data_IF_281875861622
#
_entry.id   IF_281875861622
#
_cell.length_a   1.000
_cell.length_b   1.000
_cell.length_c   1.000
_cell.angle_alpha   90.00
_cell.angle_beta   90.00
_cell.angle_gamma   90.00
#
_symmetry.space_group_name_H-M   'P 1'
#
loop_
_entity.id
_entity.type
_entity.pdbx_description
1 polymer ?
#
# COMPACT_ATOMS: atom_id res chain seq x y z
N UNK A 1 -0.77 -60.51 -34.42
CA UNK A 1 -0.06 -61.49 -33.97
C UNK A 1 1.26 -61.41 -32.78
N UNK A 2 1.24 -62.02 -31.83
CA UNK A 2 2.32 -62.12 -30.65
C UNK A 2 2.41 -61.29 -29.91
N UNK A 3 1.79 -61.44 -28.67
CA UNK A 3 2.22 -61.73 -27.86
C UNK A 3 3.19 -61.29 -26.72
N UNK A 4 2.65 -60.83 -25.44
CA UNK A 4 3.57 -59.98 -24.73
C UNK A 4 4.83 -60.94 -23.86
N UNK A 5 5.45 -61.28 -22.48
CA UNK A 5 5.86 -59.88 -21.65
C UNK A 5 6.80 -59.63 -21.28
N UNK A 6 7.11 -58.73 -20.36
CA UNK A 6 7.50 -58.73 -18.48
C UNK A 6 8.60 -58.12 -18.34
N UNK A 7 8.63 -57.09 -17.45
CA UNK A 7 8.03 -57.59 -15.79
C UNK A 7 7.96 -56.12 -15.33
N UNK A 8 6.85 -56.31 -14.11
CA UNK A 8 7.02 -56.46 -13.23
C UNK A 8 7.68 -55.81 -11.91
N UNK A 9 6.90 -54.86 -11.28
CA UNK A 9 7.60 -54.54 -9.97
C UNK A 9 6.08 -54.15 -9.09
N UNK A 10 5.72 -55.26 -8.30
CA UNK A 10 4.77 -55.09 -7.64
C UNK A 10 4.98 -54.38 -6.27
N UNK A 11 3.92 -53.47 -6.40
CA UNK A 11 3.18 -53.72 -4.82
C UNK A 11 4.15 -53.15 -3.63
N UNK A 12 3.54 -51.94 -2.97
CA UNK A 12 3.31 -52.25 -1.81
C UNK A 12 2.83 -50.58 -1.31
N UNK A 13 1.32 -49.48 -1.40
CA UNK A 13 0.79 -50.40 -0.37
C UNK A 13 0.72 -50.05 1.04
N UNK A 14 0.30 -49.04 1.55
CA UNK A 14 -0.03 -48.66 2.76
C UNK A 14 -1.50 -47.83 2.99
N UNK A 15 -2.46 -48.58 2.54
CA UNK A 15 -4.03 -47.51 2.80
C UNK A 15 -4.39 -47.96 4.32
N UNK A 16 -4.08 -46.74 5.16
CA UNK A 16 -5.64 -46.93 6.12
C UNK A 16 -5.90 -45.13 6.28
N UNK A 17 -7.01 -45.33 5.21
CA UNK A 17 -8.39 -45.12 5.97
C UNK A 17 -9.19 -44.23 6.58
N UNK A 18 -9.80 -43.18 5.72
CA UNK A 18 -11.00 -42.41 6.72
C UNK A 18 -10.13 -41.22 6.82
N UNK A 19 -11.13 -39.89 6.10
CA UNK A 19 -12.24 -39.62 6.35
C UNK A 19 -12.29 -38.80 4.84
N UNK A 20 -13.16 -39.37 3.57
CA UNK A 20 -13.39 -37.82 3.16
C UNK A 20 -14.55 -36.91 2.93
N UNK A 21 -13.95 -36.22 4.04
CA UNK A 21 -14.59 -35.38 4.47
C UNK A 21 -14.12 -33.98 3.40
N UNK A 22 -15.28 -33.54 2.61
CA UNK A 22 -15.11 -32.15 1.82
C UNK A 22 -14.61 -31.41 3.11
N UNK A 23 -13.52 -30.68 2.24
CA UNK A 23 -12.25 -29.38 3.45
C UNK A 23 -11.96 -28.74 1.73
N UNK A 24 -13.19 -28.93 0.52
CA UNK A 24 -13.30 -27.29 -0.29
C UNK A 24 -13.15 -26.34 0.82
N UNK A 25 -12.30 -25.53 1.62
CA UNK A 25 -12.65 -23.85 1.82
C UNK A 25 -14.16 -23.63 1.81
N UNK A 26 -15.24 -24.13 2.38
CA UNK A 26 -15.96 -23.35 1.82
C UNK A 26 -15.93 -21.96 2.49
N UNK A 27 -16.79 -20.94 1.95
CA UNK A 27 -17.10 -19.93 2.08
C UNK A 27 -15.75 -18.64 1.18
N UNK A 28 -16.16 -18.42 0.81
CA UNK A 28 -17.01 -16.89 0.97
C UNK A 28 -16.16 -16.58 2.40
N UNK A 29 -14.90 -16.29 2.64
CA UNK A 29 -14.02 -15.06 3.36
C UNK A 29 -14.47 -14.31 2.10
N UNK A 30 -15.91 -14.07 1.99
CA UNK A 30 -16.03 -12.47 1.41
C UNK A 30 -14.54 -11.30 2.25
N UNK A 31 -13.28 -11.61 1.18
CA UNK A 31 -12.37 -10.29 1.69
C UNK A 31 -13.04 -9.32 1.80
N UNK A 32 -13.08 -9.08 3.52
CA UNK A 32 -13.05 -8.46 4.33
C UNK A 32 -13.63 -6.85 3.77
N UNK A 33 -14.99 -6.72 3.09
CA UNK A 33 -15.37 -5.19 2.45
C UNK A 33 -14.53 -4.30 2.19
N UNK A 34 -14.51 -4.08 1.45
CA UNK A 34 -13.52 -2.97 1.18
C UNK A 34 -12.85 -2.22 1.95
N UNK A 35 -11.95 -2.30 2.96
CA UNK A 35 -11.96 -1.50 4.38
C UNK A 35 -11.47 -0.20 4.45
N UNK A 36 -13.01 0.48 4.63
CA UNK A 36 -13.11 1.99 4.47
C UNK A 36 -11.65 2.62 4.88
N UNK A 37 -10.93 3.16 4.50
CA UNK A 37 -9.57 3.99 4.74
C UNK A 37 -9.94 5.37 5.38
N UNK A 38 -11.69 5.96 4.67
CA UNK A 38 -11.87 7.22 4.66
C UNK A 38 -11.28 7.19 6.79
N UNK A 39 -10.81 9.11 6.89
CA UNK A 39 -10.81 9.41 7.89
C UNK A 39 -9.52 10.00 8.21
N UNK A 40 -9.03 10.19 9.60
CA UNK A 40 -8.23 10.70 10.07
C UNK A 40 -6.81 9.92 10.58
N UNK A 41 -6.02 9.96 10.01
CA UNK A 41 -4.74 9.22 10.35
C UNK A 41 -3.27 9.92 10.97
N UNK A 42 -2.72 9.46 11.92
CA UNK A 42 -1.50 9.99 12.21
C UNK A 42 -0.28 9.38 11.86
N UNK A 43 0.90 9.86 11.16
CA UNK A 43 1.91 9.27 10.66
C UNK A 43 3.16 9.30 12.22
N UNK A 44 3.93 8.70 11.67
CA UNK A 44 4.80 8.37 12.72
C UNK A 44 5.79 10.03 13.25
N UNK A 45 5.56 10.31 12.45
CA UNK A 45 6.16 11.89 13.16
C UNK A 45 4.97 13.02 13.50
N UNK A 46 4.11 12.66 13.59
CA UNK A 46 2.71 13.15 14.26
C UNK A 46 2.08 14.02 13.87
N UNK A 47 2.26 13.93 12.33
CA UNK A 47 1.71 14.67 11.23
C UNK A 47 0.28 13.61 11.15
N UNK A 48 -1.12 14.72 11.27
CA UNK A 48 -2.47 14.20 10.97
C UNK A 48 -2.93 14.51 9.16
N UNK A 49 -3.11 13.00 8.87
CA UNK A 49 -3.85 13.49 7.31
C UNK A 49 -5.29 13.03 7.54
N UNK A 50 -5.53 13.12 6.36
CA UNK A 50 -7.35 12.71 6.09
C UNK A 50 -7.40 12.00 5.08
N UNK A 51 -7.58 10.83 5.18
CA UNK A 51 -7.61 10.03 3.63
C UNK A 51 -9.40 9.93 3.01
N UNK A 52 -9.55 10.18 1.82
CA UNK A 52 -11.48 9.71 1.47
C UNK A 52 -10.70 8.77 0.15
N UNK A 53 -11.88 7.99 0.53
CA UNK A 53 -11.69 6.93 -0.42
C UNK A 53 -12.63 6.88 -1.06
N UNK A 54 -13.06 6.50 -2.70
CA UNK A 54 -14.12 6.43 -3.11
C UNK A 54 -13.38 5.64 -4.08
N UNK A 55 -14.41 4.60 -3.89
CA UNK A 55 -14.21 3.00 -4.18
C UNK A 55 -12.88 2.37 -4.14
N UNK A 56 -12.04 2.00 -5.27
CA UNK A 56 -10.76 1.49 -5.16
C UNK A 56 -9.67 2.81 -5.04
N UNK A 57 -9.99 4.45 -5.00
CA UNK A 57 -9.10 5.62 -5.06
C UNK A 57 -9.33 5.70 -3.65
N UNK A 58 -8.13 6.05 -3.37
CA UNK A 58 -7.96 6.77 -1.79
C UNK A 58 -6.97 8.01 -2.47
N UNK A 59 -7.26 8.80 -1.54
CA UNK A 59 -6.49 10.15 -1.94
C UNK A 59 -6.44 10.98 -0.09
N UNK A 60 -5.19 11.80 -0.37
CA UNK A 60 -5.02 12.95 0.32
C UNK A 60 -4.42 14.60 0.48
N UNK A 61 -5.06 15.32 0.91
CA UNK A 61 -4.92 16.67 0.57
C UNK A 61 -4.62 17.23 1.55
N UNK A 62 -3.27 18.14 1.45
CA UNK A 62 -3.17 19.64 2.52
C UNK A 62 -3.87 20.28 2.76
N UNK A 63 -3.72 20.53 4.47
CA UNK A 63 -5.08 20.98 4.91
C UNK A 63 -4.38 22.43 5.19
N UNK A 64 -3.32 22.76 5.01
CA UNK A 64 -2.91 24.30 5.42
C UNK A 64 -2.00 24.12 4.50
N UNK A 65 -1.68 26.24 4.01
CA UNK A 65 -0.57 25.97 3.14
C UNK A 65 1.15 25.98 3.71
N UNK A 66 1.65 25.90 3.29
CA UNK A 66 2.71 25.44 3.55
C UNK A 66 4.31 26.06 2.50
N UNK A 67 5.68 26.20 3.10
CA UNK A 67 6.26 26.39 1.76
C UNK A 67 6.10 26.14 0.53
N UNK A 68 5.73 24.72 0.76
CA UNK A 68 5.50 23.52 -0.38
C UNK A 68 4.64 23.30 -1.00
N UNK A 69 3.82 23.41 -0.56
CA UNK A 69 2.08 22.78 -1.11
C UNK A 69 0.92 24.17 -0.52
N UNK A 70 0.44 24.11 -1.76
CA UNK A 70 -0.84 25.39 -1.19
C UNK A 70 -1.81 24.01 -0.53
N UNK A 71 -2.38 24.92 0.29
CA UNK A 71 -4.23 24.17 0.77
C UNK A 71 -4.73 23.81 -0.24
N UNK A 72 -4.96 22.23 -0.07
CA UNK A 72 -5.86 21.40 -1.07
C UNK A 72 -5.33 21.04 -2.19
N UNK A 73 -3.99 21.16 -2.25
CA UNK A 73 -2.98 20.26 -3.08
C UNK A 73 -3.21 18.67 -2.56
N UNK A 74 -3.23 18.14 -3.81
CA UNK A 74 -3.23 16.54 -3.33
C UNK A 74 -1.82 16.09 -2.66
N UNK A 75 -1.34 15.38 -1.93
CA UNK A 75 -0.57 14.92 -1.29
C UNK A 75 -0.03 13.57 -1.64
N UNK A 76 -0.75 12.66 -1.58
CA UNK A 76 -0.60 11.39 -2.51
C UNK A 76 -2.00 11.25 -2.98
N UNK A 77 -1.68 9.90 -3.60
CA UNK A 77 -2.79 9.08 -4.42
C UNK A 77 -2.67 7.65 -4.71
N UNK A 78 -3.71 7.11 -4.05
CA UNK A 78 -3.23 5.45 -4.31
C UNK A 78 -4.69 4.56 -5.11
N UNK A 79 -4.25 3.47 -5.07
CA UNK A 79 -5.34 2.37 -5.22
C UNK A 79 -5.37 1.45 -4.29
N UNK A 80 -6.23 0.67 -4.04
CA UNK A 80 -7.01 0.08 -2.71
C UNK A 80 -6.97 -1.30 -3.52
N UNK A 81 -6.51 -2.14 -2.93
CA UNK A 81 -6.63 -3.65 -3.47
C UNK A 81 -6.26 -4.74 -2.02
N UNK A 82 -7.46 -5.08 -1.81
CA UNK A 82 -7.69 -5.98 -0.40
C UNK A 82 -6.83 -4.91 0.31
N UNK A 83 -5.56 -5.48 1.35
CA UNK A 83 -4.96 -4.88 2.21
C UNK A 83 -3.75 -4.08 1.57
N UNK A 84 -3.26 -4.23 0.36
CA UNK A 84 -2.31 -3.56 -0.11
C UNK A 84 -3.08 -2.16 -0.71
N UNK A 85 -2.72 -1.07 -0.79
CA UNK A 85 -2.49 0.25 -1.33
C UNK A 85 -1.29 0.26 -1.92
N UNK A 86 -1.19 0.92 -3.37
CA UNK A 86 -0.20 1.21 -4.10
C UNK A 86 -0.44 2.69 -4.64
N UNK A 87 0.67 3.86 -5.11
CA UNK A 87 0.28 5.10 -5.35
C UNK A 87 1.50 5.49 -5.52
N UNK A 88 1.32 7.14 -5.34
CA UNK A 88 2.08 7.84 -5.55
C UNK A 88 1.97 9.02 -4.32
N UNK A 89 3.48 9.00 -3.88
CA UNK A 89 3.38 10.39 -2.67
C UNK A 89 3.97 11.58 -3.35
N UNK A 90 3.29 12.87 -2.85
CA UNK A 90 3.94 14.52 -3.40
C UNK A 90 5.49 13.88 -2.64
N UNK A 91 6.71 13.84 -3.76
CA UNK A 91 7.83 13.69 -3.42
C UNK A 91 8.34 15.05 -2.43
N UNK A 92 9.24 15.39 -1.98
CA UNK A 92 10.40 16.46 -0.61
C UNK A 92 10.32 17.42 -1.27
N UNK A 93 10.39 17.82 -2.71
CA UNK A 93 10.88 18.96 -3.43
C UNK A 93 9.98 20.10 -3.23
N UNK A 94 10.68 21.27 -2.87
CA UNK A 94 10.13 22.47 -2.53
C UNK A 94 9.55 23.19 -3.90
N UNK A 95 8.63 24.10 -3.48
CA UNK A 95 8.24 24.34 -5.30
C UNK A 95 9.00 25.56 -5.93
N UNK A 96 10.16 26.65 -5.53
CA UNK A 96 10.99 26.95 -5.84
C UNK A 96 12.12 26.15 -6.24
N UNK A 97 12.74 24.47 -6.01
CA UNK A 97 13.12 23.59 -6.30
C UNK A 97 12.57 23.22 -7.79
N UNK A 98 11.45 22.63 -7.35
CA UNK A 98 10.93 22.28 -8.32
C UNK A 98 10.33 23.52 -10.13
N UNK A 99 10.76 24.90 -9.87
CA UNK A 99 10.27 25.62 -10.42
C UNK A 99 11.70 25.63 -11.55
N UNK A 100 12.76 25.59 -10.12
CA UNK A 100 14.27 25.94 -10.91
C UNK A 100 14.86 24.73 -12.18
N UNK A 101 14.22 23.68 -11.50
CA UNK A 101 15.02 22.18 -12.18
C UNK A 101 14.00 21.58 -12.73
N UNK A 102 12.73 22.01 -12.83
CA UNK A 102 11.17 21.05 -13.53
C UNK A 102 11.07 19.84 -13.02
N UNK A 103 11.55 19.36 -11.53
CA UNK A 103 11.60 18.29 -11.50
C UNK A 103 9.81 17.61 -11.52
N UNK A 104 9.86 16.57 -11.77
CA UNK A 104 8.64 15.60 -11.17
C UNK A 104 8.07 15.66 -9.76
N UNK A 105 7.24 15.89 -9.41
CA UNK A 105 6.72 15.68 -7.58
C UNK A 105 5.99 14.69 -7.19
N UNK A 106 6.59 13.34 -7.83
CA UNK A 106 5.34 12.27 -7.45
C UNK A 106 6.48 10.97 -7.31
N UNK A 107 6.81 10.24 -6.36
CA UNK A 107 7.31 9.29 -6.27
C UNK A 107 6.43 8.24 -5.77
N UNK A 108 7.00 6.82 -5.80
CA UNK A 108 5.87 5.67 -5.78
C UNK A 108 5.88 5.65 -4.72
N UNK A 109 4.53 4.54 -3.79
CA UNK A 109 4.43 4.09 -2.29
C UNK A 109 3.70 3.54 -2.24
N UNK A 110 4.03 2.19 -1.43
CA UNK A 110 3.33 1.24 -0.82
C UNK A 110 3.36 1.47 0.46
N UNK A 111 1.86 1.03 0.85
CA UNK A 111 1.25 0.64 1.94
C UNK A 111 0.91 -0.78 2.29
N UNK A 112 0.61 -1.45 3.52
CA UNK A 112 0.20 -2.31 4.10
C UNK A 112 -0.76 -1.99 4.99
N UNK A 113 -2.36 -2.51 4.81
CA UNK A 113 -2.92 -2.40 5.90
C UNK A 113 -2.90 -3.87 7.16
N UNK A 114 -3.21 -3.31 8.01
CA UNK A 114 -3.44 -4.13 8.97
C UNK A 114 -4.35 -4.97 9.35
N UNK A 115 -4.39 -6.36 9.76
CA UNK A 115 -5.37 -6.94 9.80
C UNK A 115 -6.28 -6.81 10.80
N UNK A 116 -6.37 -6.00 11.92
CA UNK A 116 -7.15 -4.82 12.79
C UNK A 116 -7.64 -3.54 11.73
N UNK A 117 -7.60 -3.42 10.44
CA UNK A 117 -7.43 -2.25 10.03
C UNK A 117 -7.32 -0.76 10.66
N UNK A 118 -6.28 -1.05 11.63
CA UNK A 118 -5.58 0.40 12.68
C UNK A 118 -4.51 0.42 12.55
N UNK A 119 -3.60 0.12 11.44
CA UNK A 119 -2.10 0.86 10.80
C UNK A 119 -2.06 0.72 9.67
N UNK A 120 -1.59 1.27 8.51
CA UNK A 120 -1.40 1.23 7.85
C UNK A 120 0.45 1.40 7.31
N UNK A 121 1.32 0.44 7.25
CA UNK A 121 3.03 0.50 7.10
C UNK A 121 3.41 0.36 5.91
N UNK A 122 4.58 0.45 5.31
CA UNK A 122 5.40 0.76 4.45
C UNK A 122 6.05 1.62 3.92
N UNK A 123 6.60 1.75 2.97
CA UNK A 123 7.88 2.56 2.20
C UNK A 123 6.80 3.53 0.81
N UNK A 124 7.40 4.97 0.64
CA UNK A 124 7.25 5.75 -0.04
C UNK A 124 8.82 5.77 -0.71
N UNK A 125 9.21 5.84 -2.24
CA UNK A 125 10.41 6.14 -2.47
C UNK A 125 10.95 7.68 -2.07
N UNK A 126 12.16 7.92 -2.39
CA UNK A 126 13.15 9.24 -2.17
C UNK A 126 13.67 9.74 -3.09
N UNK A 127 14.64 10.88 -3.48
CA UNK A 127 15.53 11.41 -4.32
C UNK A 127 16.04 12.32 -3.37
N UNK A 128 17.31 12.34 -3.56
CA UNK A 128 18.34 13.68 -3.89
C UNK A 128 18.21 14.01 -5.17
N UNK A 129 18.63 15.33 -4.66
CA UNK A 129 18.65 16.66 -5.74
C UNK A 129 19.83 17.53 -5.64
N UNK A 130 20.98 17.51 -6.23
CA UNK A 130 21.81 18.40 -6.66
C UNK A 130 21.10 19.77 -7.26
N UNK A 131 21.11 21.07 -6.43
CA UNK A 131 20.48 22.29 -6.94
C UNK A 131 21.11 23.25 -7.93
N UNK A 132 22.58 22.44 -8.12
CA UNK A 132 23.25 23.29 -9.17
C UNK A 132 23.54 22.80 -10.34
N UNK A 133 23.50 21.51 -10.80
CA UNK A 133 23.76 20.98 -11.94
C UNK A 133 21.81 20.57 -12.19
N UNK A 134 21.15 20.27 -11.15
CA UNK A 134 19.95 19.83 -11.70
C UNK A 134 19.72 18.09 -11.93
N UNK A 135 20.47 17.53 -11.29
CA UNK A 135 20.68 16.53 -10.95
C UNK A 135 19.58 15.63 -10.08
N UNK A 136 18.99 14.52 -10.56
CA UNK A 136 18.41 13.79 -9.32
C UNK A 136 18.52 11.72 -9.39
N UNK A 137 18.84 11.64 -8.14
CA UNK A 137 19.59 10.74 -7.66
C UNK A 137 18.48 9.54 -6.80
N UNK A 138 17.96 8.66 -7.19
CA UNK A 138 17.36 8.00 -5.82
C UNK A 138 17.97 7.76 -5.09
N UNK A 139 17.16 8.15 -3.27
CA UNK A 139 18.07 7.48 -2.30
C UNK A 139 17.40 6.61 -1.93
N UNK A 140 17.67 5.80 -0.31
CA UNK A 140 16.64 4.94 0.20
C UNK A 140 15.31 5.66 0.76
N UNK A 141 14.87 4.44 0.23
CA UNK A 141 13.18 4.71 0.71
C UNK A 141 12.69 5.13 2.26
N UNK A 142 11.68 5.90 2.25
CA UNK A 142 11.24 6.22 3.18
C UNK A 142 10.09 5.51 4.32
N UNK A 143 10.73 5.20 4.99
CA UNK A 143 9.55 4.08 5.98
C UNK A 143 8.47 5.19 6.10
N UNK A 144 7.22 4.26 5.92
CA UNK A 144 5.87 5.43 6.22
C UNK A 144 5.15 4.30 7.31
N UNK A 145 4.35 4.87 8.13
CA UNK A 145 3.15 3.94 9.49
C UNK A 145 2.53 5.07 9.71
N UNK A 146 1.07 5.13 9.36
CA UNK A 146 0.38 6.10 9.88
C UNK A 146 -0.98 4.83 10.64
N UNK A 147 -1.33 5.48 11.16
CA UNK A 147 -2.13 4.93 12.56
C UNK A 147 -3.60 5.42 12.62
N UNK A 148 -4.71 4.70 12.61
CA UNK A 148 -6.10 5.24 12.49
C UNK A 148 -6.40 6.21 13.72
N UNK A 149 -7.14 7.36 13.76
CA UNK A 149 -7.71 8.06 14.43
C UNK A 149 -8.63 8.04 15.06
N UNK A 150 -9.71 7.03 15.81
CA UNK A 150 -10.91 6.71 15.75
C UNK A 150 -11.67 8.04 15.79
N UNK A 151 -11.48 9.20 17.08
CA UNK A 151 -12.05 10.24 17.35
C UNK A 151 -11.46 11.53 17.13
N UNK A 152 -11.22 11.82 16.30
CA UNK A 152 -9.98 12.81 15.77
C UNK A 152 -11.42 13.94 15.33
N UNK A 153 -11.78 15.16 16.04
CA UNK A 153 -12.40 16.74 15.97
C UNK A 153 -11.25 17.55 15.12
N UNK A 154 -11.31 17.79 14.16
CA UNK A 154 -10.70 18.67 13.50
C UNK A 154 -10.93 20.35 13.80
N UNK A 155 -12.13 20.56 14.72
CA UNK A 155 -13.00 21.79 15.21
C UNK A 155 -12.41 22.42 16.31
N UNK A 156 -11.73 21.57 17.46
CA UNK A 156 -10.91 21.62 18.72
C UNK A 156 -9.59 22.86 18.74
#
# INVERSE_FOLDING_TARGET
>A
MIYRPAAYAFFALMMVCSVAADARPAADAALSSEADLSGYWQQGDGQVVHFTQDGSSLTSRYRERSANNDEGDIDFTATVHGNLIYGAHRGPFSRTMQRKCALQIWVGMGLTLSDDGTELAGFRGDRIVDLKTCSAENSDTVKLVYKRLADFDPVQ
#
